data_IF_332213859582
#
_entry.id   IF_332213859582
#
_cell.length_a   1.000
_cell.length_b   1.000
_cell.length_c   1.000
_cell.angle_alpha   90.00
_cell.angle_beta   90.00
_cell.angle_gamma   90.00
#
_symmetry.space_group_name_H-M   'P 1'
#
loop_
_entity.id
_entity.type
_entity.pdbx_description
1 polymer ?
#
# COMPACT_ATOMS: atom_id res chain seq x y z
N UNK A 1 -27.63 -34.58 42.60
CA UNK A 1 -27.55 -33.73 43.95
C UNK A 1 -26.09 -33.13 43.32
N UNK A 2 -24.82 -32.09 43.07
CA UNK A 2 -25.73 -31.14 43.18
C UNK A 2 -25.19 -30.09 42.00
N UNK A 3 -26.17 -29.03 42.16
CA UNK A 3 -25.91 -27.88 40.92
C UNK A 3 -24.63 -26.43 41.75
N UNK A 4 -23.68 -26.28 40.99
CA UNK A 4 -23.29 -25.13 41.64
C UNK A 4 -23.30 -24.25 40.20
N UNK A 5 -24.10 -22.77 40.77
CA UNK A 5 -24.06 -22.09 40.34
C UNK A 5 -22.88 -20.93 40.00
N UNK A 6 -22.85 -20.55 38.82
CA UNK A 6 -21.83 -19.53 38.66
C UNK A 6 -22.55 -18.30 39.14
N UNK A 7 -22.22 -17.16 39.42
CA UNK A 7 -22.34 -15.78 40.00
C UNK A 7 -22.31 -14.80 39.00
N UNK A 8 -23.40 -14.17 38.11
CA UNK A 8 -23.24 -13.17 37.24
C UNK A 8 -23.74 -12.26 37.89
N UNK A 9 -23.26 -11.17 38.46
CA UNK A 9 -23.41 -10.22 38.88
C UNK A 9 -24.35 -9.52 37.97
N UNK A 10 -25.62 -8.98 37.64
CA UNK A 10 -26.21 -8.00 36.57
C UNK A 10 -26.03 -7.26 37.13
N UNK A 11 -25.63 -6.00 36.71
CA UNK A 11 -25.93 -4.88 36.72
C UNK A 11 -26.61 -4.45 35.23
N UNK A 12 -28.04 -4.24 35.32
CA UNK A 12 -29.12 -3.84 34.39
C UNK A 12 -28.72 -2.39 34.48
N UNK A 13 -27.82 -1.96 33.60
CA UNK A 13 -27.39 -0.42 33.31
C UNK A 13 -28.36 -1.21 31.89
N UNK A 14 -29.65 0.64 31.89
CA UNK A 14 -30.65 0.66 31.13
C UNK A 14 -29.88 1.21 29.57
N UNK A 15 -30.18 0.12 28.34
CA UNK A 15 -29.34 1.07 27.07
C UNK A 15 -30.76 1.71 26.98
N UNK A 16 -29.93 2.98 26.98
CA UNK A 16 -30.84 4.21 25.86
C UNK A 16 -30.18 3.58 24.77
N UNK A 17 -31.32 3.16 24.32
CA UNK A 17 -31.28 3.20 22.55
C UNK A 17 -31.59 4.26 22.40
N UNK A 18 -30.87 5.95 22.16
CA UNK A 18 -30.99 6.78 21.62
C UNK A 18 -30.65 6.29 20.32
N UNK A 19 -31.42 6.17 19.62
CA UNK A 19 -32.31 6.47 17.94
C UNK A 19 -31.63 8.25 17.86
N UNK A 20 -30.12 8.11 16.87
CA UNK A 20 -29.91 9.31 16.67
C UNK A 20 -31.12 10.35 15.75
N UNK A 21 -31.56 10.54 16.52
CA UNK A 21 -32.27 11.38 15.45
C UNK A 21 -31.72 12.94 14.55
N UNK A 22 -32.15 12.68 12.98
CA UNK A 22 -31.10 13.42 12.26
C UNK A 22 -30.95 14.30 13.11
N UNK A 23 -28.86 14.53 13.19
CA UNK A 23 -28.46 14.89 13.60
C UNK A 23 -27.58 15.91 12.81
N UNK A 24 -27.49 17.42 12.43
CA UNK A 24 -26.97 18.45 11.48
C UNK A 24 -25.47 17.71 11.05
N UNK A 25 -25.01 17.48 10.03
CA UNK A 25 -23.99 17.43 9.39
C UNK A 25 -22.74 18.00 10.26
N UNK A 26 -21.50 16.95 10.96
CA UNK A 26 -21.05 17.86 11.54
C UNK A 26 -20.15 18.59 10.38
N UNK A 27 -19.63 20.58 11.01
CA UNK A 27 -18.73 20.92 10.30
C UNK A 27 -17.01 20.76 10.21
N UNK A 28 -16.87 20.21 9.12
CA UNK A 28 -15.20 19.77 8.58
C UNK A 28 -14.61 20.51 9.12
N UNK A 29 -14.70 21.90 9.25
CA UNK A 29 -14.01 22.59 9.81
C UNK A 29 -13.48 22.85 11.37
N UNK A 30 -15.10 22.32 12.17
CA UNK A 30 -14.39 22.63 13.35
C UNK A 30 -14.39 21.19 13.84
N UNK A 31 -14.20 19.92 13.16
CA UNK A 31 -13.97 18.23 13.53
C UNK A 31 -12.17 18.75 13.34
N UNK A 32 -11.73 19.59 12.57
CA UNK A 32 -10.09 19.43 12.18
C UNK A 32 -9.80 20.52 13.56
N UNK A 33 -10.11 21.62 13.98
CA UNK A 33 -10.43 22.18 15.32
C UNK A 33 -9.98 21.88 16.26
N UNK A 34 -11.24 21.31 16.72
CA UNK A 34 -10.78 19.93 17.57
C UNK A 34 -10.04 19.05 17.67
N UNK A 35 -9.65 18.39 16.32
CA UNK A 35 -8.11 17.53 17.05
C UNK A 35 -7.35 18.27 16.63
N UNK A 36 -6.93 19.34 16.42
CA UNK A 36 -5.47 20.45 17.16
C UNK A 36 -5.65 21.01 17.97
N UNK A 37 -6.66 21.14 18.79
CA UNK A 37 -6.71 21.45 20.20
C UNK A 37 -6.01 20.17 20.97
N UNK A 38 -7.42 19.09 20.91
CA UNK A 38 -6.96 17.57 21.01
C UNK A 38 -5.12 17.57 21.06
N UNK A 39 -4.72 17.52 20.19
CA UNK A 39 -2.90 17.44 19.89
C UNK A 39 -2.70 18.64 20.31
N UNK A 40 -2.94 19.31 21.36
CA UNK A 40 -2.21 20.25 22.21
C UNK A 40 -1.90 21.79 21.91
N UNK A 41 -3.39 22.00 20.82
CA UNK A 41 -3.80 23.14 20.29
C UNK A 41 -2.59 23.77 19.35
N UNK A 42 -3.07 25.15 18.44
CA UNK A 42 -2.05 25.20 17.70
C UNK A 42 -1.15 26.50 17.70
N UNK A 43 -1.05 27.20 19.16
CA UNK A 43 0.42 27.55 19.78
C UNK A 43 1.16 26.92 19.78
N UNK A 44 0.75 25.43 20.49
CA UNK A 44 2.06 24.62 21.12
C UNK A 44 2.58 23.76 19.83
N UNK A 45 1.62 23.10 18.82
CA UNK A 45 1.70 23.32 17.45
C UNK A 45 2.93 23.87 16.74
N UNK A 46 3.06 25.02 16.43
CA UNK A 46 3.34 26.07 16.18
C UNK A 46 4.85 26.31 16.78
N UNK A 47 5.03 26.10 17.51
CA UNK A 47 6.63 25.69 18.15
C UNK A 47 7.14 24.62 18.27
N UNK A 48 6.59 23.39 17.00
CA UNK A 48 7.08 21.87 16.64
C UNK A 48 7.98 22.44 15.52
N UNK A 49 9.34 22.65 15.37
CA UNK A 49 9.84 22.61 14.07
C UNK A 49 10.51 21.65 13.41
N UNK A 50 10.91 20.51 14.38
CA UNK A 50 11.23 18.91 14.12
C UNK A 50 10.36 18.18 15.37
N UNK A 51 10.35 16.59 14.46
CA UNK A 51 10.24 15.65 15.17
C UNK A 51 10.87 14.14 14.81
N UNK A 52 11.37 13.36 15.82
CA UNK A 52 12.15 12.46 15.44
C UNK A 52 11.07 10.71 16.48
N UNK A 53 10.55 10.33 15.79
CA UNK A 53 9.83 8.72 16.07
C UNK A 53 11.38 7.92 16.12
N UNK A 54 11.71 7.60 17.55
CA UNK A 54 13.21 6.64 17.34
C UNK A 54 12.76 5.49 18.48
N UNK A 55 13.65 4.11 18.52
CA UNK A 55 13.79 3.56 18.89
C UNK A 55 12.37 2.52 18.72
N UNK A 56 13.16 1.07 19.10
CA UNK A 56 12.14 0.11 18.72
C UNK A 56 10.86 -0.52 19.63
N UNK A 57 9.80 -0.87 19.73
CA UNK A 57 8.72 -0.98 20.25
C UNK A 57 8.34 -2.19 19.35
N UNK A 58 7.95 -2.63 18.28
CA UNK A 58 7.76 -3.02 17.50
C UNK A 58 8.06 -2.74 15.69
N UNK A 59 8.47 -3.41 14.87
CA UNK A 59 8.28 -3.10 13.15
C UNK A 59 8.44 -5.06 12.35
N UNK A 60 7.22 -4.72 11.67
CA UNK A 60 6.82 -5.56 11.28
C UNK A 60 5.97 -5.28 10.03
N UNK A 61 6.30 -5.75 8.46
CA UNK A 61 5.48 -5.84 7.56
C UNK A 61 5.19 -7.16 6.91
N UNK A 62 4.04 -7.11 6.28
CA UNK A 62 3.53 -8.18 5.37
C UNK A 62 2.78 -7.76 3.92
N UNK A 63 2.69 -9.05 3.06
CA UNK A 63 2.05 -8.26 1.58
C UNK A 63 0.85 -9.40 1.48
N UNK A 64 0.02 -8.79 0.94
CA UNK A 64 -1.24 -9.44 -0.07
C UNK A 64 -0.66 -10.45 -1.59
N UNK A 65 0.27 -9.52 -1.94
CA UNK A 65 0.44 -9.95 -3.42
C UNK A 65 1.46 -11.58 -3.07
N UNK A 66 2.06 -11.76 -2.38
CA UNK A 66 2.42 -12.84 -2.18
C UNK A 66 2.08 -14.23 -0.65
N UNK A 67 0.58 -13.42 -0.50
CA UNK A 67 -0.12 -14.49 0.76
C UNK A 67 -0.58 -15.81 -0.12
N UNK A 68 -0.28 -16.76 0.66
CA UNK A 68 -0.95 -18.15 0.61
C UNK A 68 -2.15 -18.01 0.30
N UNK A 69 -2.70 -17.38 1.29
CA UNK A 69 -4.54 -17.26 1.78
C UNK A 69 -4.76 -16.74 1.38
N UNK A 70 -6.39 -16.97 0.33
CA UNK A 70 -7.19 -16.64 -0.17
C UNK A 70 -7.55 -14.98 0.33
N UNK A 71 -7.90 -15.20 1.81
CA UNK A 71 -9.06 -14.25 2.59
C UNK A 71 -8.12 -13.57 3.32
N UNK A 72 -6.35 -13.68 3.82
CA UNK A 72 -5.99 -13.34 4.72
C UNK A 72 -4.38 -12.79 4.55
N UNK A 73 -3.83 -12.24 5.54
CA UNK A 73 -1.97 -11.88 5.32
C UNK A 73 -1.21 -12.95 6.21
N UNK A 74 -0.80 -13.79 5.71
CA UNK A 74 -0.25 -15.29 6.48
C UNK A 74 1.54 -15.21 5.68
N UNK A 75 1.70 -13.89 5.12
CA UNK A 75 2.93 -13.56 4.91
C UNK A 75 3.65 -12.40 4.68
N UNK A 76 5.04 -12.74 6.10
CA UNK A 76 5.16 -11.52 6.18
C UNK A 76 6.50 -11.31 5.23
N UNK A 77 6.93 -9.92 4.98
CA UNK A 77 8.08 -9.64 4.46
C UNK A 77 9.25 -8.96 5.78
N UNK A 78 8.47 -8.24 6.75
CA UNK A 78 9.73 -7.55 7.29
C UNK A 78 9.46 -8.68 8.98
N UNK A 79 10.17 -9.53 9.30
CA UNK A 79 9.70 -10.35 10.68
C UNK A 79 9.88 -9.62 12.49
N UNK A 80 11.38 -8.50 12.10
CA UNK A 80 11.93 -7.91 13.16
C UNK A 80 12.58 -6.73 12.36
N UNK A 81 12.23 -5.32 13.20
CA UNK A 81 13.20 -4.42 12.96
C UNK A 81 12.70 -3.27 13.73
N UNK A 82 13.19 -2.04 12.67
CA UNK A 82 13.12 -0.67 13.48
C UNK A 82 12.86 0.41 12.40
N UNK A 83 12.02 1.36 12.92
CA UNK A 83 11.66 2.65 11.92
C UNK A 83 11.76 3.93 12.64
N UNK A 84 12.66 4.49 12.29
CA UNK A 84 13.10 5.73 12.44
C UNK A 84 12.83 7.04 11.39
N UNK A 85 11.90 7.70 12.01
CA UNK A 85 11.29 8.57 11.21
C UNK A 85 11.21 10.33 11.75
N UNK A 86 11.71 10.48 11.05
CA UNK A 86 12.31 12.32 11.42
C UNK A 86 11.63 12.92 10.40
N UNK A 87 10.97 14.13 10.88
CA UNK A 87 10.45 15.24 9.99
C UNK A 87 10.48 16.75 10.16
N UNK A 88 11.18 17.16 9.21
CA UNK A 88 11.42 18.73 9.39
C UNK A 88 10.21 19.47 9.27
N UNK A 89 9.63 20.57 9.71
CA UNK A 89 8.63 21.30 9.54
C UNK A 89 8.71 23.01 9.03
N UNK A 90 10.14 23.06 8.65
CA UNK A 90 11.05 23.91 7.83
C UNK A 90 10.42 24.31 6.64
N UNK A 91 9.17 25.15 6.38
CA UNK A 91 8.42 25.96 5.47
C UNK A 91 6.91 24.66 5.09
N UNK A 92 6.24 25.11 3.98
CA UNK A 92 4.86 24.28 3.73
C UNK A 92 5.23 22.78 3.17
N UNK A 93 5.98 22.23 2.54
CA UNK A 93 6.01 21.02 2.32
C UNK A 93 6.48 20.05 2.97
N UNK A 94 6.15 18.89 2.78
CA UNK A 94 6.72 17.43 3.72
C UNK A 94 8.05 17.45 3.69
N UNK A 95 9.17 17.09 4.73
CA UNK A 95 10.27 16.86 4.55
C UNK A 95 10.69 15.96 5.50
N UNK A 96 11.08 14.72 4.88
CA UNK A 96 10.95 13.40 5.88
C UNK A 96 12.15 12.55 5.84
N UNK A 97 12.70 12.39 6.52
CA UNK A 97 14.29 11.05 6.40
C UNK A 97 13.36 9.77 7.49
N UNK A 98 13.62 8.60 6.54
CA UNK A 98 12.80 7.40 7.04
C UNK A 98 14.08 6.34 6.72
N UNK A 99 14.37 5.79 8.29
CA UNK A 99 15.50 5.03 8.54
C UNK A 99 14.76 3.36 8.40
N UNK A 100 15.43 2.70 7.81
CA UNK A 100 14.37 1.26 7.93
C UNK A 100 15.66 -0.11 8.18
N UNK A 101 15.28 -0.64 9.12
CA UNK A 101 16.44 -1.83 9.28
C UNK A 101 15.74 -3.13 10.42
N UNK A 102 15.73 -3.87 9.44
CA UNK A 102 14.72 -5.35 9.46
C UNK A 102 15.54 -6.69 9.23
N UNK A 103 14.97 -7.56 9.65
CA UNK A 103 15.34 -9.11 8.89
C UNK A 103 14.13 -9.14 7.97
N UNK A 104 14.40 -10.26 7.06
CA UNK A 104 13.52 -10.55 5.98
C UNK A 104 13.02 -12.00 6.34
N UNK A 105 11.41 -12.25 6.03
CA UNK A 105 11.00 -13.25 6.52
C UNK A 105 11.57 -14.40 5.17
N UNK A 106 11.44 -15.37 5.90
CA UNK A 106 11.59 -16.80 5.18
C UNK A 106 11.45 -17.43 3.61
N UNK A 107 10.33 -16.26 3.44
CA UNK A 107 10.10 -16.81 2.02
C UNK A 107 10.82 -15.92 1.21
N UNK A 108 11.63 -15.17 1.17
CA UNK A 108 12.85 -14.17 0.76
C UNK A 108 13.76 -15.24 -0.04
N UNK A 109 14.15 -16.50 1.30
CA UNK A 109 15.19 -17.44 0.75
C UNK A 109 15.39 -18.14 -0.19
N UNK A 110 13.93 -18.69 -0.96
CA UNK A 110 13.64 -19.47 -2.02
C UNK A 110 13.34 -18.18 -3.37
N UNK A 111 13.44 -16.94 -3.13
CA UNK A 111 13.02 -16.35 -4.63
C UNK A 111 14.21 -15.31 -4.86
N UNK A 112 14.83 -14.60 -3.99
CA UNK A 112 15.74 -13.48 -3.86
C UNK A 112 17.11 -13.38 -3.11
N UNK A 113 16.65 -13.75 -1.46
CA UNK A 113 17.83 -13.97 -0.67
C UNK A 113 18.15 -14.76 0.22
N UNK A 114 18.65 -15.79 -0.42
CA UNK A 114 18.74 -17.13 0.11
C UNK A 114 19.48 -17.04 1.59
N UNK A 115 20.47 -16.30 1.71
CA UNK A 115 21.42 -16.04 3.30
C UNK A 115 20.41 -15.33 3.79
N UNK A 116 19.34 -14.46 3.72
CA UNK A 116 18.58 -13.73 4.26
C UNK A 116 19.05 -12.48 4.80
N UNK A 117 19.82 -12.12 4.15
CA UNK A 117 20.81 -10.80 4.27
C UNK A 117 19.99 -9.88 5.47
N UNK A 118 20.44 -8.80 6.55
CA UNK A 118 19.87 -7.89 6.79
C UNK A 118 19.31 -6.47 5.90
N UNK A 119 17.82 -6.40 5.94
CA UNK A 119 18.22 -5.29 5.36
C UNK A 119 17.87 -3.78 5.67
N UNK A 120 18.79 -3.08 5.71
CA UNK A 120 18.78 -1.31 6.32
C UNK A 120 19.31 -0.31 5.51
N UNK A 121 18.13 0.72 5.51
CA UNK A 121 18.54 1.66 4.18
C UNK A 121 17.63 2.95 5.01
N UNK A 122 18.45 3.89 3.93
CA UNK A 122 18.04 5.72 4.55
C UNK A 122 16.49 5.94 2.99
N UNK A 123 15.73 6.53 3.59
CA UNK A 123 14.81 7.71 2.57
C UNK A 123 15.01 8.61 3.08
N UNK A 124 15.29 9.57 1.87
CA UNK A 124 14.72 11.54 1.89
C UNK A 124 13.65 11.23 1.16
N UNK A 125 12.55 11.64 1.82
CA UNK A 125 11.30 12.29 0.92
C UNK A 125 10.96 14.11 1.36
N UNK A 126 10.84 14.63 0.11
CA UNK A 126 10.36 16.02 -0.36
C UNK A 126 9.20 16.26 -1.36
N UNK A 127 8.54 16.85 -0.76
CA UNK A 127 7.00 17.16 -0.97
C UNK A 127 7.01 18.55 -1.43
N UNK A 128 6.60 18.49 -2.75
CA UNK A 128 6.44 20.25 -3.53
C UNK A 128 6.76 19.65 -4.99
N UNK A 129 6.04 21.05 -6.03
CA UNK A 129 6.39 20.51 -6.98
C UNK A 129 8.28 20.03 -8.02
N UNK A 130 8.98 20.53 -6.96
CA UNK A 130 10.13 20.29 -7.32
C UNK A 130 10.26 19.23 -6.24
N UNK A 131 9.96 18.14 -5.72
CA UNK A 131 9.72 17.38 -4.55
C UNK A 131 10.49 16.07 -5.20
N UNK A 132 10.99 14.94 -4.53
CA UNK A 132 11.55 13.83 -4.04
C UNK A 132 11.47 12.75 -3.37
N UNK A 133 12.25 11.23 -3.90
CA UNK A 133 12.29 10.06 -2.98
C UNK A 133 13.41 9.81 -3.11
N UNK A 134 14.74 9.75 -2.53
CA UNK A 134 15.88 8.94 -2.82
C UNK A 134 16.47 8.14 -1.49
N UNK A 135 17.21 7.01 -1.88
CA UNK A 135 17.63 6.23 -1.35
C UNK A 135 19.05 6.51 -1.13
N UNK A 136 19.31 7.24 -0.09
CA UNK A 136 20.47 8.33 0.54
C UNK A 136 21.18 7.00 1.09
N UNK A 137 21.28 5.75 1.46
CA UNK A 137 22.16 5.28 2.85
C UNK A 137 21.41 3.60 2.63
N UNK A 138 22.56 3.04 2.74
CA UNK A 138 22.23 1.43 2.70
C UNK A 138 21.71 0.68 1.80
N UNK A 139 20.65 -0.26 1.39
CA UNK A 139 20.38 -1.33 0.12
C UNK A 139 19.22 -1.47 1.31
N UNK A 140 17.92 -1.51 -0.37
CA UNK A 140 17.02 -2.23 -0.41
C UNK A 140 16.46 -3.07 -1.50
N UNK A 141 17.30 -3.05 -2.81
CA UNK A 141 17.40 -3.75 -3.38
C UNK A 141 17.31 -5.63 -3.24
N UNK A 142 16.41 -6.39 -3.55
CA UNK A 142 16.15 -7.53 -3.15
C UNK A 142 17.39 -8.47 -4.14
N UNK A 143 17.28 -8.30 -5.20
CA UNK A 143 18.44 -8.75 -6.41
C UNK A 143 19.51 -9.08 -6.10
N UNK A 144 20.14 -7.73 -5.63
CA UNK A 144 21.55 -7.49 -5.14
C UNK A 144 22.04 -6.77 -4.08
N UNK A 145 22.34 -7.71 -3.04
CA UNK A 145 22.70 -6.97 -1.63
C UNK A 145 23.70 -6.65 -1.46
N UNK A 146 24.10 -6.21 -2.47
CA UNK A 146 26.15 -6.06 -2.41
C UNK A 146 26.08 -4.33 -2.85
N UNK A 147 24.37 -4.21 -3.69
CA UNK A 147 24.41 -3.09 -4.31
C UNK A 147 24.89 -2.00 -3.04
N UNK A 148 24.78 -0.37 -4.03
CA UNK A 148 25.07 0.77 -3.23
C UNK A 148 23.54 1.61 -2.94
N UNK A 149 23.28 2.88 -2.14
CA UNK A 149 22.49 3.11 -2.12
C UNK A 149 21.90 3.49 -3.79
N UNK A 150 20.88 3.31 -4.28
CA UNK A 150 19.96 3.69 -5.33
C UNK A 150 19.72 4.78 -5.71
N UNK A 151 19.84 5.90 -4.85
CA UNK A 151 19.77 7.42 -5.51
C UNK A 151 18.32 7.70 -5.58
N UNK A 152 17.85 8.65 -6.24
CA UNK A 152 16.98 8.92 -6.68
C UNK A 152 16.04 8.01 -7.38
N UNK A 153 14.16 7.85 -6.64
CA UNK A 153 13.35 6.71 -7.31
C UNK A 153 12.66 7.45 -8.66
N UNK A 154 12.10 6.50 -9.20
CA UNK A 154 11.17 7.69 -10.31
C UNK A 154 10.23 8.02 -9.72
N UNK A 155 9.68 8.82 -10.60
CA UNK A 155 7.95 9.90 -9.87
C UNK A 155 7.25 9.53 -9.66
N UNK A 156 6.91 8.37 -10.12
CA UNK A 156 5.63 7.15 -10.38
C UNK A 156 5.96 7.15 -8.30
N UNK A 157 7.02 6.41 -7.76
CA UNK A 157 7.16 5.72 -6.65
C UNK A 157 7.44 7.11 -5.74
N UNK A 158 7.79 8.13 -5.87
CA UNK A 158 8.15 9.35 -5.29
C UNK A 158 7.50 9.89 -5.06
N UNK A 159 5.84 9.64 -5.95
CA UNK A 159 4.63 10.53 -5.44
C UNK A 159 3.50 9.42 -4.39
N UNK A 160 4.35 8.09 -4.53
CA UNK A 160 3.60 7.53 -3.78
C UNK A 160 4.01 7.55 -2.47
N UNK A 161 5.17 7.67 -2.15
CA UNK A 161 6.30 7.77 -0.63
C UNK A 161 5.84 9.03 -0.34
N UNK A 162 5.53 10.54 -1.16
CA UNK A 162 5.03 11.38 -0.74
C UNK A 162 3.74 11.30 0.27
N UNK A 163 2.78 10.94 -0.28
CA UNK A 163 1.37 10.72 0.04
C UNK A 163 1.47 9.66 1.27
N UNK A 164 2.31 8.97 1.25
CA UNK A 164 2.71 8.23 2.71
C UNK A 164 3.36 9.31 3.80
N UNK A 165 4.17 9.87 3.21
CA UNK A 165 4.73 10.93 4.37
C UNK A 165 4.03 11.77 4.60
N UNK A 166 2.99 12.42 3.94
CA UNK A 166 2.21 13.06 4.72
C UNK A 166 0.72 12.23 5.59
N UNK A 167 0.93 11.21 4.82
CA UNK A 167 -0.18 9.93 5.91
C UNK A 167 0.12 9.88 7.31
N UNK A 168 1.56 9.89 7.47
CA UNK A 168 2.56 9.71 8.58
C UNK A 168 2.66 11.41 9.55
N UNK A 169 2.89 12.18 8.76
CA UNK A 169 2.93 13.42 9.37
C UNK A 169 1.69 13.68 10.70
N UNK A 170 2.35 14.07 12.00
CA UNK A 170 1.84 14.58 13.00
C UNK A 170 0.93 15.60 13.13
N UNK A 171 1.20 16.91 11.96
CA UNK A 171 0.53 17.65 11.54
C UNK A 171 -0.14 17.97 10.30
N UNK A 172 -0.39 16.80 10.09
CA UNK A 172 -1.48 16.31 8.49
C UNK A 172 -2.88 17.15 8.79
N UNK A 173 -3.86 17.14 10.00
CA UNK A 173 -4.55 17.92 10.38
C UNK A 173 -4.54 19.17 10.11
N UNK A 174 -3.42 20.03 10.61
CA UNK A 174 -3.02 21.74 10.75
C UNK A 174 -3.05 21.91 9.06
N UNK A 175 -2.32 20.76 8.36
CA UNK A 175 -2.16 20.98 6.99
C UNK A 175 -3.41 21.30 6.04
N UNK A 176 -4.30 19.98 6.53
CA UNK A 176 -5.47 19.98 5.39
C UNK A 176 -6.41 21.32 5.77
N UNK A 177 -6.31 21.72 7.44
CA UNK A 177 -7.00 23.63 7.86
C UNK A 177 -6.05 24.21 7.04
N UNK A 178 -5.33 24.20 6.52
CA UNK A 178 -4.50 25.10 5.41
C UNK A 178 -4.72 25.03 4.13
N UNK A 179 -4.95 23.97 3.78
CA UNK A 179 -5.39 23.63 2.13
C UNK A 179 -6.67 24.46 2.34
N UNK A 180 -7.39 24.58 2.81
CA UNK A 180 -8.69 25.23 2.90
C UNK A 180 -9.57 24.31 1.28
N UNK A 181 -9.15 23.28 1.42
CA UNK A 181 -9.83 22.39 0.32
C UNK A 181 -10.57 20.90 0.88
N UNK A 182 -11.32 21.04 1.66
CA UNK A 182 -11.41 20.24 2.35
C UNK A 182 -13.27 19.58 2.81
N UNK A 183 -13.48 18.70 2.90
CA UNK A 183 -15.30 18.35 2.94
C UNK A 183 -15.48 17.26 4.13
N UNK A 184 -16.83 17.06 4.85
CA UNK A 184 -17.00 15.85 5.66
C UNK A 184 -17.00 14.71 5.23
N UNK A 185 -16.66 13.42 6.08
CA UNK A 185 -16.59 12.75 5.38
C UNK A 185 -17.53 11.84 6.55
N UNK A 186 -18.21 10.72 6.27
CA UNK A 186 -18.15 9.35 7.37
C UNK A 186 -18.07 8.03 6.64
N UNK A 187 -16.96 7.55 7.34
CA UNK A 187 -16.48 6.51 7.32
C UNK A 187 -16.44 5.27 7.96
N UNK A 188 -16.48 3.99 7.20
CA UNK A 188 -16.79 2.54 7.80
C UNK A 188 -15.55 1.97 8.44
N UNK A 189 -15.01 1.61 9.36
CA UNK A 189 -13.84 1.00 9.91
C UNK A 189 -14.30 -0.40 9.71
N UNK A 190 -13.53 -1.16 9.62
CA UNK A 190 -13.59 -2.65 9.88
C UNK A 190 -13.81 -3.52 11.15
N UNK A 191 -14.41 -2.94 11.73
CA UNK A 191 -15.50 -2.98 13.09
C UNK A 191 -16.68 -2.33 13.22
N UNK A 192 -16.96 -2.41 11.74
CA UNK A 192 -18.45 -1.63 11.38
C UNK A 192 -19.10 -0.33 12.23
N UNK A 193 -18.47 0.40 12.89
CA UNK A 193 -17.99 1.30 13.78
C UNK A 193 -18.07 2.71 12.32
N UNK A 194 -19.03 3.98 12.20
CA UNK A 194 -18.31 4.76 11.96
C UNK A 194 -17.89 5.81 12.66
N UNK A 195 -17.02 6.50 11.75
CA UNK A 195 -16.43 7.82 12.01
C UNK A 195 -16.23 9.02 11.69
N UNK A 196 -16.80 9.94 12.12
CA UNK A 196 -16.85 11.11 11.85
C UNK A 196 -15.18 11.81 10.89
N UNK A 197 -15.20 12.47 10.01
CA UNK A 197 -13.83 12.47 9.36
C UNK A 197 -13.80 13.77 8.25
N UNK A 198 -12.70 13.59 7.70
CA UNK A 198 -12.32 14.92 6.92
C UNK A 198 -11.45 14.54 5.75
N UNK A 199 -11.96 14.62 4.53
CA UNK A 199 -11.47 14.31 3.17
C UNK A 199 -10.80 15.61 3.26
N UNK A 200 -9.53 15.57 2.45
CA UNK A 200 -8.64 17.09 2.01
C UNK A 200 -8.84 16.39 0.33
N UNK A 201 -8.96 17.58 -0.18
CA UNK A 201 -9.06 17.11 -1.88
C UNK A 201 -7.50 17.44 -2.51
N UNK A 202 -6.65 18.24 -1.39
CA UNK A 202 -5.03 18.59 -2.04
C UNK A 202 -4.41 17.10 -2.16
N UNK A 203 -5.01 16.57 -0.88
CA UNK A 203 -3.33 15.72 -0.57
C UNK A 203 -4.38 14.39 -0.84
N UNK A 204 -5.81 13.92 -0.90
CA UNK A 204 -6.49 12.51 -1.21
C UNK A 204 -6.34 11.96 -0.14
N UNK A 205 -6.70 12.36 0.95
CA UNK A 205 -6.70 11.79 2.38
C UNK A 205 -7.88 12.30 3.06
N UNK A 206 -7.91 10.86 3.94
CA UNK A 206 -9.41 11.24 4.79
C UNK A 206 -8.82 11.17 6.25
N UNK A 207 -9.18 11.85 7.14
CA UNK A 207 -8.41 12.06 8.86
C UNK A 207 -9.91 11.71 9.40
N UNK A 208 -9.84 10.08 9.93
CA UNK A 208 -11.04 10.06 10.75
C UNK A 208 -10.86 10.18 12.20
N UNK A 209 -11.60 10.96 13.20
CA UNK A 209 -11.19 11.18 14.73
C UNK A 209 -11.72 10.27 15.67
N UNK A 210 -11.46 10.13 16.59
CA UNK A 210 -11.52 9.37 17.59
C UNK A 210 -13.04 10.16 18.38
N UNK A 211 -14.20 9.38 18.48
CA UNK A 211 -15.01 9.66 19.32
C UNK A 211 -15.44 10.99 20.61
N UNK A 212 -14.39 10.05 21.32
CA UNK A 212 -13.87 10.29 22.75
C UNK A 212 -12.98 11.39 23.19
N UNK A 213 -12.05 11.19 22.53
CA UNK A 213 -10.71 11.81 22.51
C UNK A 213 -10.47 13.07 21.26
N UNK A 214 -11.35 12.94 20.28
CA UNK A 214 -11.19 13.87 19.14
C UNK A 214 -9.32 13.90 18.57
N UNK A 215 -8.60 13.01 19.02
CA UNK A 215 -7.59 12.87 18.55
C UNK A 215 -7.79 11.99 16.69
N UNK A 216 -6.79 12.64 16.32
CA UNK A 216 -6.76 11.50 14.59
C UNK A 216 -6.33 9.89 15.16
N UNK A 217 -7.42 9.07 14.54
CA UNK A 217 -7.43 7.71 15.13
C UNK A 217 -7.15 6.84 13.96
N UNK A 218 -7.41 7.72 12.35
CA UNK A 218 -6.90 6.50 11.36
C UNK A 218 -7.12 7.65 10.24
N UNK A 219 -5.73 7.47 9.39
CA UNK A 219 -5.71 8.30 8.21
C UNK A 219 -6.23 7.28 6.57
N UNK A 220 -7.00 7.35 6.06
CA UNK A 220 -7.73 6.59 4.46
C UNK A 220 -7.01 7.24 3.67
N UNK A 221 -6.38 6.59 2.76
CA UNK A 221 -6.13 6.88 1.03
C UNK A 221 -7.15 6.08 0.32
N UNK A 222 -7.90 6.25 -0.59
CA UNK A 222 -8.52 5.56 -1.35
C UNK A 222 -7.73 5.29 -2.47
N UNK A 223 -7.82 4.07 -3.23
CA UNK A 223 -7.33 3.20 -3.97
C UNK A 223 -8.16 2.38 -4.94
N UNK A 224 -7.34 2.02 -5.81
CA UNK A 224 -8.34 1.02 -6.82
C UNK A 224 -7.18 -0.08 -7.24
N UNK A 225 -7.33 -1.39 -6.63
CA UNK A 225 -6.86 -2.66 -6.73
C UNK A 225 -7.07 -3.28 -7.77
N UNK A 226 -6.21 -4.01 -8.56
CA UNK A 226 -6.68 -4.61 -9.38
C UNK A 226 -7.39 -5.56 -9.80
N UNK A 227 -7.59 -6.78 -8.62
CA UNK A 227 -8.13 -7.56 -7.86
C UNK A 227 -9.58 -7.03 -7.39
N UNK A 228 -9.32 -6.47 -6.37
CA UNK A 228 -10.62 -5.95 -5.48
C UNK A 228 -11.21 -4.64 -5.85
N UNK A 229 -10.60 -3.75 -6.86
CA UNK A 229 -11.84 -2.59 -7.05
C UNK A 229 -11.10 -1.96 -6.34
N UNK A 230 -12.26 -0.61 -5.84
CA UNK A 230 -12.11 0.18 -5.25
C UNK A 230 -11.70 -0.14 -3.54
N UNK A 231 -10.70 0.45 -3.16
CA UNK A 231 -10.19 0.23 -1.97
C UNK A 231 -9.64 0.98 -0.76
N UNK A 232 -9.32 0.42 0.20
CA UNK A 232 -9.07 1.76 1.23
C UNK A 232 -7.57 1.24 1.69
N UNK A 233 -6.72 2.06 1.87
CA UNK A 233 -5.58 2.18 2.74
C UNK A 233 -5.33 2.89 3.96
N UNK A 234 -5.52 2.05 5.52
CA UNK A 234 -5.64 2.80 6.61
C UNK A 234 -4.25 2.29 7.18
N UNK A 235 -3.68 3.69 7.51
CA UNK A 235 -2.84 4.01 8.77
C UNK A 235 -3.35 4.49 9.94
N UNK A 236 -3.71 3.63 11.22
CA UNK A 236 -4.17 3.80 12.37
C UNK A 236 -3.14 3.72 13.57
N UNK A 237 -3.46 5.00 14.22
CA UNK A 237 -2.64 5.64 15.24
C UNK A 237 -3.13 5.15 16.51
N UNK A 238 -1.96 4.76 17.68
CA UNK A 238 -2.56 4.64 18.89
C UNK A 238 -1.03 5.34 19.83
N UNK A 239 -1.53 4.92 21.05
CA UNK A 239 -0.66 5.05 22.23
C UNK A 239 -0.14 6.27 22.05
N UNK A 240 -0.99 7.78 21.79
CA UNK A 240 -0.48 9.12 22.20
C UNK A 240 0.07 9.01 23.28
N UNK A 241 0.92 9.92 23.34
CA UNK A 241 1.90 10.17 24.05
C UNK A 241 2.02 11.65 24.18
N UNK A 242 2.25 12.49 25.49
CA UNK A 242 2.60 14.19 25.71
C UNK A 242 4.00 14.49 25.88
N UNK A 243 4.38 14.79 24.60
CA UNK A 243 5.89 15.48 24.91
C UNK A 243 5.77 17.67 24.33
N UNK A 244 5.89 17.66 25.64
CA UNK A 244 5.69 19.30 25.58
C UNK A 244 4.56 19.82 25.17
N UNK A 245 3.77 19.50 25.87
CA UNK A 245 2.19 20.04 25.83
C UNK A 245 1.88 19.84 24.09
N UNK A 246 2.38 18.83 23.36
CA UNK A 246 1.62 18.58 22.13
C UNK A 246 1.94 16.56 22.02
N UNK A 247 0.56 16.09 21.77
CA UNK A 247 0.43 14.65 21.58
C UNK A 247 1.09 13.88 20.33
N UNK A 248 1.37 13.16 20.40
CA UNK A 248 2.57 12.65 19.47
C UNK A 248 2.18 10.95 19.25
N UNK A 249 1.20 10.09 18.31
CA UNK A 249 1.01 8.80 18.22
C UNK A 249 2.58 7.93 18.58
N UNK A 250 2.42 6.66 19.04
CA UNK A 250 3.67 6.09 19.19
C UNK A 250 3.12 4.77 18.68
N UNK A 251 2.23 4.04 18.06
CA UNK A 251 2.21 3.16 17.99
C UNK A 251 1.15 2.99 16.21
N UNK A 252 1.27 2.57 15.34
CA UNK A 252 0.94 2.88 13.67
C UNK A 252 0.73 1.20 12.81
N UNK A 253 -0.67 0.88 13.20
CA UNK A 253 -1.00 -0.11 12.23
C UNK A 253 -1.64 0.41 10.30
N UNK A 254 -1.22 -0.78 9.40
CA UNK A 254 -1.80 -0.29 8.57
C UNK A 254 -2.43 -1.69 8.03
N UNK A 255 -3.90 -1.22 7.85
CA UNK A 255 -5.12 -2.17 7.11
C UNK A 255 -5.14 -1.42 5.71
N UNK A 256 -5.64 -2.83 4.86
CA UNK A 256 -5.99 -2.72 3.91
C UNK A 256 -7.14 -3.10 3.42
N UNK A 257 -8.58 -2.69 3.19
CA UNK A 257 -9.78 -2.50 3.25
C UNK A 257 -9.86 -3.05 4.44
N UNK A 258 -9.72 -2.47 5.42
CA UNK A 258 -10.01 -2.90 6.98
C UNK A 258 -9.58 -3.97 7.65
N UNK A 259 -9.55 -5.41 6.88
CA UNK A 259 -9.17 -6.48 6.96
C UNK A 259 -7.55 -7.05 7.56
N UNK A 260 -7.38 -6.26 6.16
CA UNK A 260 -5.47 -6.55 6.27
C UNK A 260 -4.78 -6.17 6.86
N UNK A 261 -4.20 -6.82 7.86
CA UNK A 261 -2.94 -5.74 8.37
C UNK A 261 -1.80 -6.15 7.72
N UNK A 262 -0.94 -5.02 7.00
CA UNK A 262 -0.02 -5.13 6.04
C UNK A 262 1.61 -4.89 7.09
N UNK A 263 0.75 -3.95 7.88
CA UNK A 263 2.39 -3.29 8.96
C UNK A 263 1.72 -3.12 10.29
N UNK A 264 2.63 -2.94 11.11
CA UNK A 264 2.99 -2.97 12.50
C UNK A 264 3.57 -2.39 12.63
N UNK A 265 3.98 -1.10 13.32
CA UNK A 265 5.22 -0.14 13.63
C UNK A 265 4.89 0.47 14.87
N UNK A 266 5.80 0.57 15.78
CA UNK A 266 5.81 1.41 17.13
C UNK A 266 7.10 1.62 17.55
N UNK A 267 7.20 2.77 18.21
CA UNK A 267 8.66 3.41 18.71
C UNK A 267 8.38 3.52 20.31
N UNK A 268 9.64 4.28 21.03
CA UNK A 268 9.74 4.21 22.15
C UNK A 268 9.58 5.79 22.41
N UNK A 269 10.15 6.17 21.61
CA UNK A 269 10.13 7.72 22.00
C UNK A 269 10.02 8.29 20.97
N UNK A 270 9.60 9.87 21.15
CA UNK A 270 9.36 11.17 20.27
C UNK A 270 10.58 12.05 20.90
N UNK A 271 11.20 12.82 20.19
CA UNK A 271 12.19 13.99 20.40
C UNK A 271 11.63 14.99 19.81
N UNK A 272 11.26 16.31 20.73
CA UNK A 272 10.44 16.97 19.83
C UNK A 272 11.26 18.40 19.86
N UNK A 273 11.57 18.82 18.48
CA UNK A 273 13.18 19.91 17.98
C UNK A 273 14.22 19.09 18.39
N UNK A 274 14.67 18.45 17.77
CA UNK A 274 16.19 17.22 17.71
C UNK A 274 16.53 18.62 17.12
N UNK A 275 18.16 19.35 17.03
CA UNK A 275 18.57 19.35 16.26
C UNK A 275 19.36 17.99 15.03
N UNK A 276 18.98 18.81 13.80
CA UNK A 276 19.56 18.02 12.40
C UNK A 276 20.51 18.50 12.15
N UNK A 277 21.98 17.66 11.87
CA UNK A 277 22.85 18.21 10.83
C UNK A 277 22.51 18.81 9.63
N UNK A 278 23.07 19.75 9.18
CA UNK A 278 23.46 20.75 7.95
C UNK A 278 23.17 19.14 7.21
N UNK A 279 22.08 19.20 5.85
CA UNK A 279 22.01 18.33 4.80
C UNK A 279 21.12 16.77 5.43
N UNK A 280 20.85 17.11 6.47
CA UNK A 280 20.15 15.34 7.01
C UNK A 280 18.94 15.35 6.22
N UNK A 281 18.82 16.00 5.37
CA UNK A 281 16.93 15.82 4.39
C UNK A 281 17.31 16.01 3.37
N UNK A 282 18.70 16.29 2.66
CA UNK A 282 19.09 16.31 1.53
C UNK A 282 18.96 15.19 0.67
N UNK A 283 18.76 15.10 -0.36
CA UNK A 283 18.90 13.88 -1.64
C UNK A 283 20.37 14.06 -2.06
N UNK A 284 20.80 12.68 -2.69
CA UNK A 284 22.00 13.03 -3.59
C UNK A 284 22.20 14.28 -4.41
N UNK A 285 23.78 14.68 -4.88
CA UNK A 285 24.00 16.06 -5.04
C UNK A 285 24.12 15.95 -6.70
N UNK A 286 23.81 14.64 -7.45
CA UNK A 286 23.51 14.38 -8.58
C UNK A 286 22.62 14.50 -8.42
N UNK A 287 21.90 15.44 -9.43
CA UNK A 287 20.25 15.29 -9.71
C UNK A 287 19.54 15.35 -11.04
N UNK A 288 20.59 14.57 -11.55
CA UNK A 288 20.79 14.07 -13.29
C UNK A 288 19.22 12.97 -13.09
N UNK A 289 19.63 12.13 -12.38
CA UNK A 289 18.69 11.03 -12.47
C UNK A 289 16.96 11.47 -11.20
N UNK A 290 17.02 12.96 -11.64
CA UNK A 290 15.76 13.23 -10.75
C UNK A 290 14.97 12.69 -11.19
N UNK A 291 13.59 12.67 -10.92
CA UNK A 291 11.93 12.75 -11.93
C UNK A 291 11.25 13.38 -10.91
N UNK A 292 10.38 13.83 -11.20
CA UNK A 292 9.13 14.79 -10.71
C UNK A 292 7.96 14.11 -10.17
N UNK A 293 7.81 14.06 -8.91
CA UNK A 293 6.65 13.01 -8.41
C UNK A 293 5.44 13.44 -9.60
N UNK A 294 4.64 12.46 -9.72
CA UNK A 294 3.85 12.14 -10.30
C UNK A 294 2.91 11.16 -10.36
N UNK A 295 1.44 11.14 -10.69
CA UNK A 295 0.41 9.83 -10.64
C UNK A 295 0.85 9.26 -12.18
N UNK A 296 0.44 7.74 -12.25
CA UNK A 296 0.70 6.89 -13.28
C UNK A 296 -0.73 6.59 -13.69
N UNK A 297 -1.38 7.29 -14.99
CA UNK A 297 -2.58 6.61 -15.55
C UNK A 297 -2.64 4.83 -15.32
N UNK A 298 -1.71 4.19 -15.07
CA UNK A 298 -1.88 2.85 -15.84
C UNK A 298 -1.47 2.13 -14.11
N UNK A 299 -0.67 2.99 -13.19
CA UNK A 299 -0.51 2.01 -12.07
C UNK A 299 -1.01 2.66 -11.27
N UNK A 300 -2.00 2.30 -10.47
CA UNK A 300 -2.60 2.56 -9.25
C UNK A 300 -1.85 2.61 -8.10
N UNK A 301 -1.84 3.30 -7.19
CA UNK A 301 -0.94 3.61 -5.72
C UNK A 301 -1.19 2.09 -4.87
N UNK A 302 -2.02 1.56 -4.57
CA UNK A 302 -2.08 0.30 -4.41
C UNK A 302 -1.00 -0.87 -5.01
N UNK A 303 -0.99 -1.34 -6.48
CA UNK A 303 0.53 -1.66 -7.01
C UNK A 303 1.68 -1.36 -6.44
N UNK A 304 1.71 0.08 -6.81
CA UNK A 304 2.77 0.90 -6.27
C UNK A 304 3.54 0.44 -5.29
N UNK A 305 2.30 0.99 -3.92
CA UNK A 305 2.36 0.32 -2.75
C UNK A 305 2.80 -1.05 -2.46
N UNK A 306 2.17 -2.07 -2.90
CA UNK A 306 2.61 -3.31 -3.14
C UNK A 306 3.57 -4.21 -2.69
N UNK A 307 4.18 -3.47 -4.46
CA UNK A 307 5.48 -3.46 -4.82
C UNK A 307 6.19 -3.00 -4.43
N UNK A 308 6.21 -1.92 -3.96
CA UNK A 308 7.46 -1.29 -3.02
C UNK A 308 7.91 -1.76 -1.91
N UNK A 309 6.31 -2.09 -1.00
CA UNK A 309 6.75 -2.44 -0.12
C UNK A 309 7.27 -3.77 -0.01
N UNK A 310 7.23 -4.68 -0.87
CA UNK A 310 8.16 -6.01 -0.92
C UNK A 310 9.43 -5.77 -1.88
N UNK A 311 9.60 -4.19 -2.04
CA UNK A 311 11.01 -4.34 -2.58
C UNK A 311 11.31 -5.13 -4.18
N UNK A 312 10.32 -5.46 -4.84
CA UNK A 312 10.52 -5.80 -6.46
C UNK A 312 9.24 -4.39 -7.52
N UNK A 313 9.56 -3.19 -6.50
CA UNK A 313 8.97 -1.89 -7.43
C UNK A 313 10.21 -1.59 -8.88
N UNK A 314 10.16 -2.08 -10.27
CA UNK A 314 11.35 -1.78 -11.04
C UNK A 314 11.41 -0.84 -11.70
N UNK A 315 10.27 0.49 -11.22
CA UNK A 315 9.50 1.37 -12.26
C UNK A 315 8.37 1.18 -12.92
N UNK A 316 7.89 2.47 -13.45
CA UNK A 316 6.82 2.37 -14.08
C UNK A 316 6.93 1.32 -15.71
N UNK A 317 5.50 1.09 -15.60
CA UNK A 317 5.84 -0.14 -16.71
C UNK A 317 5.85 0.62 -18.07
N UNK A 318 6.51 -0.17 -19.14
CA UNK A 318 6.79 0.80 -20.30
C UNK A 318 7.26 0.09 -21.36
N UNK A 319 7.39 -1.44 -21.31
CA UNK A 319 7.54 -2.07 -22.79
C UNK A 319 5.61 -2.51 -23.24
N UNK A 320 5.80 -2.42 -24.76
CA UNK A 320 5.11 -2.99 -25.81
C UNK A 320 4.70 -4.03 -26.28
N UNK A 321 4.25 -4.57 -26.92
CA UNK A 321 4.12 -6.15 -27.83
C UNK A 321 5.39 -6.10 -28.61
N UNK A 322 5.98 -5.31 -29.08
CA UNK A 322 7.28 -5.37 -29.70
C UNK A 322 8.69 -5.98 -28.37
N UNK A 323 8.14 -5.95 -27.63
CA UNK A 323 8.78 -6.61 -26.54
C UNK A 323 8.35 -8.30 -26.35
N UNK A 324 7.78 -8.45 -27.01
CA UNK A 324 7.35 -9.99 -26.95
C UNK A 324 8.34 -10.82 -27.91
N UNK A 325 8.39 -11.99 -27.24
CA UNK A 325 9.29 -12.70 -27.88
C UNK A 325 8.74 -14.54 -28.02
N UNK A 326 8.29 -14.92 -29.32
CA UNK A 326 7.65 -15.84 -29.30
C UNK A 326 7.55 -17.12 -29.60
N UNK A 327 7.56 -18.58 -28.74
CA UNK A 327 8.38 -19.90 -29.62
C UNK A 327 7.16 -21.06 -29.38
N UNK A 328 6.91 -22.15 -29.87
CA UNK A 328 6.47 -23.33 -29.84
C UNK A 328 7.55 -24.15 -29.47
N UNK A 329 7.64 -24.20 -28.30
CA UNK A 329 9.02 -25.37 -27.82
C UNK A 329 8.42 -26.99 -28.31
N UNK A 330 7.10 -27.20 -28.46
CA UNK A 330 6.88 -28.39 -28.50
C UNK A 330 6.00 -28.84 -29.88
N UNK A 331 7.23 -29.04 -30.79
CA UNK A 331 6.15 -29.17 -31.93
C UNK A 331 5.29 -30.71 -32.09
N UNK A 332 5.01 -31.21 -30.91
CA UNK A 332 3.83 -32.22 -30.89
C UNK A 332 2.33 -31.57 -30.04
N UNK A 333 3.10 -30.10 -29.93
CA UNK A 333 1.48 -29.54 -29.54
C UNK A 333 1.75 -27.86 -30.48
N UNK A 334 1.08 -27.82 -31.47
CA UNK A 334 1.58 -26.55 -32.29
C UNK A 334 0.84 -25.49 -31.73
N UNK A 335 -0.06 -25.68 -31.24
CA UNK A 335 -0.97 -24.91 -30.18
C UNK A 335 0.22 -24.68 -29.27
N UNK A 336 1.04 -24.53 -28.65
CA UNK A 336 1.16 -24.12 -27.64
C UNK A 336 2.83 -22.85 -28.47
N UNK A 337 2.59 -21.86 -27.30
CA UNK A 337 3.06 -20.87 -27.35
C UNK A 337 3.72 -20.28 -26.18
N UNK A 338 4.66 -20.10 -26.67
CA UNK A 338 5.65 -19.49 -25.00
C UNK A 338 6.30 -18.36 -25.42
N UNK A 339 5.54 -17.44 -24.33
CA UNK A 339 6.32 -15.67 -24.55
C UNK A 339 6.74 -15.17 -23.71
N UNK A 340 7.73 -14.52 -24.09
CA UNK A 340 8.85 -14.00 -23.04
C UNK A 340 8.45 -12.67 -23.52
N UNK A 341 8.50 -11.66 -22.55
CA UNK A 341 7.95 -10.77 -22.82
C UNK A 341 8.85 -9.65 -21.68
N UNK A 342 9.83 -9.08 -22.55
CA UNK A 342 10.99 -8.27 -22.10
C UNK A 342 12.05 -8.25 -22.38
N UNK A 343 13.28 -7.66 -21.94
CA UNK A 343 14.46 -7.07 -23.25
C UNK A 343 15.72 -7.81 -22.49
N UNK A 344 15.85 -8.16 -21.33
CA UNK A 344 16.77 -9.06 -20.33
C UNK A 344 16.69 -9.42 -19.27
N UNK A 345 17.00 -10.99 -18.60
CA UNK A 345 17.17 -12.17 -17.44
C UNK A 345 15.74 -11.95 -16.89
N UNK A 346 15.79 -13.02 -16.69
CA UNK A 346 13.94 -13.47 -16.62
C UNK A 346 12.89 -12.74 -16.42
N UNK A 347 12.50 -12.06 -17.49
CA UNK A 347 11.43 -11.87 -17.44
C UNK A 347 9.84 -12.58 -17.52
N UNK A 348 8.75 -11.85 -17.09
CA UNK A 348 8.16 -13.04 -16.98
C UNK A 348 7.62 -13.90 -17.80
N UNK A 349 7.54 -14.97 -17.94
CA UNK A 349 7.40 -16.27 -18.78
C UNK A 349 5.59 -16.26 -19.40
N UNK A 350 4.92 -16.14 -20.23
CA UNK A 350 3.25 -16.42 -20.06
C UNK A 350 3.46 -17.84 -21.66
N UNK A 351 1.95 -18.29 -20.99
CA UNK A 351 1.58 -19.77 -21.86
C UNK A 351 0.13 -19.13 -22.86
N UNK A 352 0.39 -19.05 -24.02
CA UNK A 352 -1.04 -19.09 -24.73
C UNK A 352 -1.15 -20.62 -25.69
N UNK A 353 -2.41 -21.14 -25.19
CA UNK A 353 -2.31 -22.26 -25.84
C UNK A 353 -3.44 -22.40 -27.15
N UNK A 354 -3.16 -22.53 -28.05
CA UNK A 354 -4.81 -22.27 -29.06
C UNK A 354 -4.91 -23.72 -29.35
N UNK A 355 -6.02 -23.95 -29.38
CA UNK A 355 -6.79 -25.37 -29.91
C UNK A 355 -7.71 -24.85 -30.85
N UNK A 356 -8.61 -25.79 -31.26
CA UNK A 356 -9.30 -25.74 -32.37
C UNK A 356 -10.29 -24.26 -32.26
N UNK A 357 -10.91 -24.81 -30.93
CA UNK A 357 -12.40 -23.92 -30.66
C UNK A 357 -12.04 -22.83 -29.76
N UNK A 358 -10.92 -22.44 -29.23
CA UNK A 358 -10.45 -21.71 -27.87
C UNK A 358 -9.04 -21.63 -28.26
N UNK A 359 -8.83 -20.09 -27.46
CA UNK A 359 -7.09 -19.64 -27.09
C UNK A 359 -7.62 -19.71 -25.57
N UNK A 360 -6.64 -20.10 -24.79
CA UNK A 360 -6.26 -19.69 -23.28
C UNK A 360 -4.88 -19.31 -23.47
N UNK A 361 -4.79 -18.28 -22.26
CA UNK A 361 -3.78 -17.67 -21.53
C UNK A 361 -3.74 -18.14 -20.37
N UNK A 362 -2.51 -19.07 -19.79
CA UNK A 362 -2.30 -19.04 -18.57
C UNK A 362 -1.68 -17.67 -17.85
N UNK A 363 -1.82 -17.85 -16.63
CA UNK A 363 -1.11 -16.60 -15.88
C UNK A 363 -1.84 -15.12 -16.86
N UNK A 364 -2.01 -13.80 -15.98
CA UNK A 364 -2.44 -12.45 -16.14
C UNK A 364 -1.39 -11.54 -15.32
N UNK A 365 -0.14 -11.55 -15.45
CA UNK A 365 0.42 -10.47 -14.99
C UNK A 365 0.05 -8.89 -15.47
N UNK A 366 0.37 -8.04 -14.55
CA UNK A 366 -0.80 -6.68 -14.81
C UNK A 366 -0.03 -5.72 -15.64
N UNK A 367 -0.61 -5.63 -16.61
CA UNK A 367 -0.12 -4.39 -17.96
C UNK A 367 0.67 -5.72 -18.90
N UNK A 368 1.20 -6.60 -18.65
CA UNK A 368 1.88 -7.44 -19.30
C UNK A 368 0.46 -8.05 -20.46
N UNK A 369 -0.42 -8.70 -19.86
CA UNK A 369 -1.92 -8.76 -20.05
C UNK A 369 -2.14 -8.24 -21.64
N UNK A 370 -2.57 -6.89 -21.27
CA UNK A 370 -2.66 -5.87 -22.62
C UNK A 370 -1.88 -6.44 -23.83
N UNK A 371 -0.30 -6.49 -23.46
CA UNK A 371 0.29 -6.93 -24.41
C UNK A 371 0.48 -8.24 -24.87
N UNK A 372 -0.18 -8.97 -24.47
CA UNK A 372 -0.29 -10.72 -24.81
C UNK A 372 -1.64 -10.75 -25.66
N UNK A 373 -3.00 -9.60 -25.02
CA UNK A 373 -3.53 -9.66 -25.72
C UNK A 373 -3.73 -9.43 -26.70
N UNK A 374 -2.99 -7.90 -27.80
CA UNK A 374 -2.66 -7.17 -28.28
C UNK A 374 -1.77 -7.97 -29.62
N UNK A 375 -0.79 -8.89 -28.78
CA UNK A 375 0.08 -9.82 -29.58
C UNK A 375 -1.11 -10.96 -30.04
N UNK A 376 -2.05 -12.16 -29.34
CA UNK A 376 -2.49 -13.13 -29.66
C UNK A 376 -3.44 -12.35 -31.13
N UNK A 377 -4.23 -10.95 -31.04
CA UNK A 377 -4.94 -10.81 -32.06
C UNK A 377 -4.12 -9.89 -33.35
N UNK A 378 -3.06 -9.76 -33.30
CA UNK A 378 -1.90 -9.54 -34.11
C UNK A 378 -1.37 -10.82 -35.03
N UNK A 379 -0.64 -11.62 -34.34
CA UNK A 379 -0.65 -12.92 -34.78
C UNK A 379 -1.24 -14.37 -34.90
N UNK A 380 -2.26 -14.61 -33.68
CA UNK A 380 -2.80 -15.46 -34.06
C UNK A 380 -4.18 -15.52 -35.04
N UNK A 381 -4.63 -13.98 -34.88
CA UNK A 381 -5.92 -13.87 -35.32
C UNK A 381 -7.84 -13.91 -35.04
N UNK A 382 -7.35 -14.34 -33.19
CA UNK A 382 -7.95 -15.14 -32.53
C UNK A 382 -8.27 -14.23 -31.16
N UNK A 383 -10.10 -14.34 -30.52
CA UNK A 383 -9.89 -13.73 -29.45
C UNK A 383 -9.67 -14.83 -28.42
N UNK A 384 -8.94 -14.51 -27.26
CA UNK A 384 -8.98 -15.41 -25.89
C UNK A 384 -10.17 -15.37 -25.36
N UNK A 385 -10.79 -16.53 -25.33
CA UNK A 385 -11.58 -17.37 -24.55
C UNK A 385 -11.60 -17.34 -23.21
N UNK A 386 -10.46 -18.07 -22.72
CA UNK A 386 -10.09 -18.15 -21.22
C UNK A 386 -9.01 -17.35 -20.98
N UNK A 387 -9.15 -17.28 -19.72
CA UNK A 387 -7.26 -17.21 -19.02
C UNK A 387 -7.60 -17.88 -17.66
N UNK A 388 -6.37 -18.55 -17.63
CA UNK A 388 -6.12 -19.40 -16.45
C UNK A 388 -4.52 -18.75 -15.11
N UNK A 389 -4.78 -18.19 -14.27
CA UNK A 389 -4.14 -17.80 -13.09
C UNK A 389 -4.05 -19.26 -12.57
N UNK A 390 -2.22 -19.17 -13.12
CA UNK A 390 -2.02 -20.84 -11.29
C UNK A 390 -1.68 -20.30 -10.04
N UNK A 391 -2.21 -19.62 -10.10
CA UNK A 391 -2.73 -19.18 -8.41
C UNK A 391 -2.62 -17.60 -8.08
N UNK A 392 -3.20 -17.20 -7.25
CA UNK A 392 -3.63 -15.68 -6.86
C UNK A 392 -2.66 -14.86 -6.50
N UNK A 393 -1.02 -15.02 -6.76
CA UNK A 393 -0.31 -14.05 -6.68
C UNK A 393 -0.61 -13.27 -7.31
N UNK A 394 0.07 -11.89 -7.25
CA UNK A 394 -0.36 -10.76 -7.96
C UNK A 394 0.81 -10.74 -9.51
N UNK A 395 1.25 -11.39 -9.37
CA UNK A 395 2.29 -11.21 -10.67
C UNK A 395 1.61 -12.47 -11.79
N UNK A 396 0.56 -13.23 -10.85
CA UNK A 396 0.03 -14.47 -11.78
C UNK A 396 -1.43 -14.31 -12.63
N UNK A 397 -1.85 -12.73 -11.17
CA UNK A 397 -3.68 -12.04 -11.47
C UNK A 397 -4.15 -11.46 -11.56
N UNK A 398 -3.09 -10.39 -11.61
CA UNK A 398 -3.92 -8.96 -11.33
C UNK A 398 -4.15 -8.14 -12.96
N UNK A 399 -3.65 -8.92 -14.06
CA UNK A 399 -4.38 -8.52 -15.44
C UNK A 399 -5.17 -9.28 -15.74
N UNK A 400 -5.69 -9.75 -14.83
CA UNK A 400 -7.24 -10.75 -14.71
C UNK A 400 -8.25 -9.63 -15.88
N UNK A 401 -8.43 -8.64 -14.94
CA UNK A 401 -10.14 -7.43 -15.37
C UNK A 401 -9.40 -7.55 -16.98
N UNK A 402 -7.94 -7.29 -17.75
CA UNK A 402 -7.88 -7.21 -19.36
C UNK A 402 -8.35 -8.15 -19.90
N UNK A 403 -8.40 -9.71 -19.47
CA UNK A 403 -9.18 -10.18 -20.15
C UNK A 403 -10.63 -10.55 -20.24
N UNK A 404 -11.14 -10.17 -18.93
CA UNK A 404 -12.29 -10.08 -18.15
C UNK A 404 -13.13 -8.99 -19.81
N UNK A 405 -12.57 -8.03 -19.24
CA UNK A 405 -12.87 -7.02 -20.29
C UNK A 405 -12.56 -7.21 -21.64
N UNK A 406 -11.89 -8.16 -21.98
CA UNK A 406 -11.76 -8.57 -23.47
C UNK A 406 -12.37 -9.93 -23.62
N UNK A 407 -13.53 -10.18 -22.82
CA UNK A 407 -14.63 -11.28 -22.95
C UNK A 407 -14.52 -12.73 -22.58
N UNK A 408 -13.29 -12.92 -22.32
CA UNK A 408 -12.31 -14.29 -21.34
C UNK A 408 -13.31 -14.77 -20.10
N UNK A 409 -13.44 -15.88 -20.16
CA UNK A 409 -13.91 -16.53 -18.66
C UNK A 409 -12.20 -16.69 -17.96
N UNK A 410 -12.72 -17.07 -16.95
CA UNK A 410 -11.80 -16.95 -15.69
C UNK A 410 -11.49 -18.03 -15.25
N UNK A 411 -10.44 -19.64 -15.56
CA UNK A 411 -10.72 -20.73 -14.93
C UNK A 411 -9.92 -20.63 -13.59
N UNK A 412 -10.86 -21.28 -12.51
CA UNK A 412 -9.76 -21.67 -11.30
C UNK A 412 -10.85 -22.62 -10.32
N UNK A 413 -10.19 -22.98 -9.13
CA UNK A 413 -10.54 -23.72 -7.99
C UNK A 413 -11.82 -23.08 -7.91
N UNK A 414 -12.96 -23.63 -7.34
CA UNK A 414 -14.43 -23.07 -6.95
C UNK A 414 -14.41 -22.54 -5.61
N UNK A 415 -12.96 -22.50 -4.70
CA UNK A 415 -12.61 -22.22 -3.55
C UNK A 415 -11.92 -20.55 -3.74
N UNK A 416 -11.36 -20.08 -5.04
CA UNK A 416 -10.89 -19.05 -5.48
C UNK A 416 -11.38 -17.76 -5.98
N UNK A 417 -12.70 -17.97 -6.03
CA UNK A 417 -14.36 -17.62 -6.83
C UNK A 417 -14.43 -16.24 -5.99
N UNK A 418 -14.72 -16.26 -4.61
CA UNK A 418 -14.44 -15.31 -3.71
C UNK A 418 -13.74 -14.16 -3.68
N UNK A 419 -12.23 -14.55 -3.94
CA UNK A 419 -11.00 -13.58 -4.11
C UNK A 419 -11.37 -12.75 -5.63
N UNK A 420 -11.66 -12.92 -6.29
CA UNK A 420 -11.72 -12.56 -7.75
C UNK A 420 -13.00 -11.67 -8.22
N UNK A 421 -14.03 -11.65 -6.77
CA UNK A 421 -15.63 -11.55 -7.14
C UNK A 421 -15.87 -9.94 -7.67
N UNK A 422 -14.63 -8.93 -7.03
CA UNK A 422 -14.79 -7.97 -7.21
C UNK A 422 -14.04 -7.66 -8.73
N UNK A 423 -13.96 -8.41 -9.81
CA UNK A 423 -13.73 -7.54 -10.68
C UNK A 423 -14.92 -7.85 -11.86
N UNK A 424 -15.52 -6.97 -12.40
CA UNK A 424 -16.70 -6.62 -12.92
C UNK A 424 -16.87 -7.15 -14.23
N UNK A 425 -17.79 -7.79 -14.56
CA UNK A 425 -18.08 -8.63 -15.78
C UNK A 425 -17.57 -10.26 -15.40
N UNK A 426 -16.71 -10.67 -14.42
CA UNK A 426 -15.98 -11.89 -14.60
C UNK A 426 -17.13 -13.24 -14.25
N UNK A 427 -16.61 -14.08 -15.61
CA UNK A 427 -17.47 -15.02 -15.75
C UNK A 427 -16.40 -16.39 -15.29
N UNK A 428 -16.68 -17.14 -14.36
CA UNK A 428 -15.82 -18.62 -13.83
C UNK A 428 -15.86 -19.46 -14.37
N UNK A 429 -14.74 -20.04 -14.80
CA UNK A 429 -15.26 -21.72 -15.22
C UNK A 429 -14.40 -22.54 -14.02
N UNK A 430 -15.13 -23.18 -13.15
CA UNK A 430 -14.27 -24.11 -11.97
C UNK A 430 -14.12 -25.55 -11.93
N UNK A 431 -13.00 -25.59 -11.52
CA UNK A 431 -13.00 -27.07 -11.06
C UNK A 431 -12.81 -27.43 -9.99
N UNK A 432 -12.75 -28.52 -9.50
CA UNK A 432 -12.38 -28.94 -7.99
C UNK A 432 -10.90 -29.87 -8.06
N UNK A 433 -10.27 -29.22 -7.03
CA UNK A 433 -9.00 -29.82 -6.61
C UNK A 433 -8.76 -31.22 -6.11
#
# INVERSE_FOLDING_TARGET
MLYLAAFVSGVLGVSALLSREGGATPDPRALLEQGIEALGGAVNIAQVHGVTYSGSKSYRTKTLMQSFSLDGVDRGVSVLGTQDVSFSFDGPQIKQRLRVDHQLDGFWSGFSRPNLDHVGFTIIIQGGDDGFAAVTEGNRNMFDPSAGPQGYVDGVLAAYLIKEANKMSPFLISKILANNNFTYREEALWTSERLHGVYDGNLDLTVLFDPETSLPYAIRSAENHDIFGPSTNDLVMYDYIDSNGVKFPTGWKTFYNGRHLLMTSGVSQVLVNPSFATGFFDGPSDRSRLEKPRRSPQQDFSEVGERSGVYIWLGPFAMTAANISASQPLPELPGLWYLQIGNARPTYRQVVLVLEDSVIVMDSPPHQSLLVLEWIEQTIGRKVIHVWPTHHHHDHSSGLKDYVNAGAKVIVPVEAKPYYSAITGIEFLTFTL
#
